data_IF_637469138246
#
_entry.id   IF_637469138246
#
_cell.length_a   1.000
_cell.length_b   1.000
_cell.length_c   1.000
_cell.angle_alpha   90.00
_cell.angle_beta   90.00
_cell.angle_gamma   90.00
#
_symmetry.space_group_name_H-M   'P 1'
#
loop_
_entity.id
_entity.type
_entity.pdbx_description
1 polymer ?
#
# COMPACT_ATOMS: atom_id res chain seq x y z
N UNK A 1 51.04 -6.54 56.19
CA UNK A 1 51.61 -7.72 54.95
C UNK A 1 50.85 -7.82 54.06
N UNK A 2 51.55 -6.78 52.87
CA UNK A 2 51.48 -7.00 51.16
C UNK A 2 50.96 -7.82 50.62
N UNK A 3 49.97 -8.57 50.25
CA UNK A 3 49.86 -9.63 48.84
C UNK A 3 49.68 -8.93 47.53
N UNK A 4 50.89 -9.11 46.39
CA UNK A 4 50.74 -8.23 45.20
C UNK A 4 50.63 -9.74 44.40
N UNK A 5 49.00 -9.96 43.84
CA UNK A 5 48.67 -10.51 42.48
C UNK A 5 48.78 -9.85 41.38
N UNK A 6 50.21 -10.21 40.79
CA UNK A 6 50.60 -10.23 39.24
C UNK A 6 49.60 -11.23 38.44
N UNK A 7 49.08 -10.97 37.41
CA UNK A 7 48.20 -11.58 36.49
C UNK A 7 48.30 -11.02 35.36
N UNK A 8 49.74 -12.04 34.46
CA UNK A 8 49.78 -11.84 33.04
C UNK A 8 48.47 -11.71 32.08
N UNK A 9 48.11 -10.55 31.26
CA UNK A 9 47.55 -10.69 30.32
C UNK A 9 48.69 -11.60 28.76
N UNK A 10 47.85 -12.82 28.90
CA UNK A 10 48.54 -12.97 27.20
C UNK A 10 47.56 -12.09 26.10
N UNK A 11 48.63 -11.94 25.40
CA UNK A 11 48.38 -11.33 24.31
C UNK A 11 48.19 -12.43 23.15
N UNK A 12 47.28 -12.01 22.24
CA UNK A 12 46.70 -13.32 21.52
C UNK A 12 47.00 -11.99 20.04
N UNK A 13 48.04 -12.21 19.23
CA UNK A 13 48.25 -11.45 18.02
C UNK A 13 46.79 -12.49 17.46
N UNK A 14 46.64 -11.85 16.57
CA UNK A 14 45.82 -11.86 15.05
C UNK A 14 46.20 -11.63 14.22
N UNK A 15 46.73 -11.82 13.51
CA UNK A 15 47.31 -11.42 12.28
C UNK A 15 45.74 -11.38 11.10
N UNK A 16 45.62 -10.06 10.95
CA UNK A 16 45.07 -9.78 9.13
C UNK A 16 45.31 -10.61 8.00
N UNK A 17 44.49 -11.50 7.63
CA UNK A 17 44.32 -11.96 6.60
C UNK A 17 43.61 -11.18 5.80
N UNK A 18 43.75 -10.40 4.99
CA UNK A 18 43.29 -9.67 3.68
C UNK A 18 42.73 -10.52 2.30
N UNK A 19 41.72 -10.95 2.38
CA UNK A 19 41.14 -12.11 0.90
C UNK A 19 40.88 -11.05 0.34
N UNK A 20 41.26 -10.39 -0.64
CA UNK A 20 40.88 -9.59 -1.76
C UNK A 20 40.34 -10.84 -3.24
N UNK A 21 39.03 -11.12 -3.00
CA UNK A 21 38.32 -11.94 -4.02
C UNK A 21 38.07 -10.96 -5.06
N UNK A 22 38.53 -10.49 -5.92
CA UNK A 22 37.79 -10.11 -6.89
C UNK A 22 37.30 -10.96 -8.40
N UNK A 23 36.04 -11.12 -8.50
CA UNK A 23 35.29 -11.74 -9.22
C UNK A 23 34.53 -11.15 -10.68
N UNK A 24 35.77 -11.45 -11.50
CA UNK A 24 35.43 -11.05 -12.72
C UNK A 24 34.10 -11.67 -13.47
N UNK A 25 33.08 -10.06 -14.14
CA UNK A 25 32.21 -10.76 -14.59
C UNK A 25 32.27 -10.52 -15.94
N UNK A 26 32.81 -11.92 -16.65
CA UNK A 26 32.92 -11.52 -18.33
C UNK A 26 31.45 -10.94 -19.23
N UNK A 27 31.72 -9.67 -18.92
CA UNK A 27 30.56 -9.07 -20.37
C UNK A 27 31.47 -9.06 -21.44
N UNK A 28 30.84 -9.99 -22.62
CA UNK A 28 31.31 -10.52 -23.84
C UNK A 28 31.58 -9.40 -24.46
N UNK A 29 31.94 -7.81 -24.38
CA UNK A 29 32.28 -6.81 -25.46
C UNK A 29 33.20 -7.34 -26.40
N UNK A 30 32.51 -7.41 -27.54
CA UNK A 30 33.05 -7.49 -29.21
C UNK A 30 34.27 -6.42 -29.41
N UNK A 31 35.41 -6.54 -28.59
CA UNK A 31 36.55 -5.51 -28.82
C UNK A 31 36.71 -5.42 -30.28
N UNK A 32 35.98 -4.62 -30.47
CA UNK A 32 36.57 -3.93 -32.42
C UNK A 32 37.35 -2.78 -32.17
N UNK A 33 38.77 -3.20 -32.56
CA UNK A 33 40.00 -2.75 -32.98
C UNK A 33 39.50 -1.30 -33.28
N UNK A 34 39.31 -0.20 -32.29
CA UNK A 34 39.33 1.33 -33.10
C UNK A 34 40.54 1.35 -33.68
N UNK A 35 41.11 0.84 -34.88
CA UNK A 35 41.99 2.16 -35.39
C UNK A 35 41.10 2.99 -36.19
N UNK A 36 41.88 3.99 -35.81
CA UNK A 36 41.62 5.45 -36.22
C UNK A 36 41.87 5.61 -37.71
N UNK A 37 40.70 5.10 -38.20
CA UNK A 37 40.81 5.31 -39.79
C UNK A 37 40.17 6.77 -40.18
N UNK A 38 40.69 8.24 -40.27
CA UNK A 38 40.70 9.28 -41.19
C UNK A 38 39.39 9.28 -41.69
N UNK A 39 38.52 9.61 -41.25
CA UNK A 39 36.65 9.88 -41.98
C UNK A 39 37.48 10.34 -42.73
N UNK A 40 37.11 9.29 -44.26
CA UNK A 40 36.85 9.62 -45.87
C UNK A 40 35.43 10.23 -45.57
N UNK A 41 35.38 11.04 -46.84
CA UNK A 41 33.82 11.41 -47.10
C UNK A 41 33.25 10.13 -48.01
N UNK A 42 34.12 8.91 -48.51
CA UNK A 42 33.66 8.08 -48.33
C UNK A 42 32.49 6.87 -47.96
N UNK A 43 33.34 6.88 -46.56
CA UNK A 43 32.79 6.50 -44.90
C UNK A 43 31.41 7.16 -44.62
N UNK A 44 31.24 8.52 -44.60
CA UNK A 44 30.14 8.92 -44.17
C UNK A 44 29.11 9.02 -45.37
N UNK A 45 29.03 8.94 -46.66
CA UNK A 45 28.76 8.43 -47.89
C UNK A 45 27.72 7.21 -47.59
N UNK A 46 28.61 6.15 -47.43
CA UNK A 46 28.06 4.80 -46.93
C UNK A 46 27.54 4.60 -46.09
N UNK A 47 27.92 5.51 -44.81
CA UNK A 47 26.76 5.54 -43.86
C UNK A 47 25.46 6.31 -43.49
N UNK A 48 25.41 7.12 -44.67
CA UNK A 48 24.11 7.75 -45.20
C UNK A 48 23.25 6.93 -45.97
N UNK A 49 23.95 6.20 -46.98
CA UNK A 49 23.62 5.04 -47.78
C UNK A 49 22.69 3.96 -46.91
N UNK A 50 23.26 3.65 -45.80
CA UNK A 50 23.03 2.16 -44.83
C UNK A 50 21.91 2.75 -43.97
N UNK A 51 22.08 4.19 -43.53
CA UNK A 51 20.77 4.80 -42.92
C UNK A 51 19.19 5.64 -43.71
N UNK A 52 19.59 5.26 -44.91
CA UNK A 52 18.29 5.17 -45.99
C UNK A 52 17.72 3.62 -46.02
N UNK A 53 18.97 2.94 -46.33
CA UNK A 53 18.48 1.50 -46.42
C UNK A 53 17.42 0.98 -45.37
N UNK A 54 17.50 1.65 -43.60
CA UNK A 54 17.29 1.20 -42.57
C UNK A 54 15.33 1.58 -42.54
N UNK A 55 15.77 3.42 -43.43
CA UNK A 55 14.55 3.69 -43.35
C UNK A 55 13.34 3.43 -44.30
N UNK A 56 13.85 3.10 -45.01
CA UNK A 56 12.94 2.21 -46.22
C UNK A 56 12.70 0.71 -46.21
N UNK A 57 13.56 0.01 -44.89
CA UNK A 57 12.80 -1.50 -44.39
C UNK A 57 11.79 -1.11 -43.54
N UNK A 58 12.13 0.29 -42.69
CA UNK A 58 11.24 -0.03 -41.47
C UNK A 58 9.52 0.94 -42.19
N UNK A 59 9.81 1.57 -42.99
CA UNK A 59 8.37 2.10 -43.89
C UNK A 59 7.63 0.85 -44.29
N UNK A 60 8.58 -0.58 -45.06
CA UNK A 60 7.62 -1.65 -45.80
C UNK A 60 7.35 -2.42 -44.43
N UNK A 61 7.66 -2.67 -43.24
CA UNK A 61 7.27 -3.22 -42.22
C UNK A 61 6.10 -2.48 -41.75
N UNK A 62 5.94 -1.37 -41.52
CA UNK A 62 5.07 -0.45 -41.16
C UNK A 62 3.85 -0.51 -42.64
N UNK A 63 3.94 -0.95 -43.11
CA UNK A 63 3.21 -1.41 -44.87
C UNK A 63 2.54 -2.58 -44.71
N UNK A 64 3.66 -3.47 -44.33
CA UNK A 64 3.21 -4.70 -44.00
C UNK A 64 2.12 -5.10 -42.92
N UNK A 65 2.41 -4.39 -41.75
CA UNK A 65 1.60 -4.64 -40.61
C UNK A 65 0.06 -4.15 -40.39
N UNK A 66 0.13 -3.04 -41.68
CA UNK A 66 -1.46 -2.38 -41.41
C UNK A 66 -2.14 -3.47 -42.75
N UNK A 67 -1.48 -4.22 -43.41
CA UNK A 67 -2.30 -5.14 -44.23
C UNK A 67 -3.18 -6.11 -44.13
N UNK A 68 -2.50 -6.97 -42.65
CA UNK A 68 -2.58 -7.71 -41.81
C UNK A 68 -3.99 -7.51 -40.74
N UNK A 69 -4.69 -6.35 -40.74
CA UNK A 69 -5.48 -5.90 -39.76
C UNK A 69 -7.10 -5.53 -40.50
N UNK A 70 -6.86 -6.08 -41.59
CA UNK A 70 -8.31 -5.26 -42.46
C UNK A 70 -9.22 -6.34 -42.93
N UNK A 71 -9.17 -7.42 -42.15
CA UNK A 71 -10.39 -8.81 -42.07
C UNK A 71 -11.65 -8.05 -41.72
N UNK A 72 -12.47 -8.00 -43.05
CA UNK A 72 -13.84 -7.36 -42.76
C UNK A 72 -14.86 -8.89 -42.61
N UNK A 73 -15.37 -9.04 -41.59
CA UNK A 73 -16.72 -10.33 -41.18
C UNK A 73 -17.72 -9.31 -41.52
N UNK A 74 -18.10 -10.28 -42.70
CA UNK A 74 -19.28 -10.04 -43.14
C UNK A 74 -20.19 -11.32 -42.92
N UNK A 75 -21.41 -10.93 -41.67
CA UNK A 75 -22.45 -11.88 -41.21
C UNK A 75 -23.13 -12.46 -42.07
N UNK A 76 -22.96 -13.79 -42.43
CA UNK A 76 -24.10 -14.37 -42.98
C UNK A 76 -25.22 -14.09 -42.50
N UNK A 77 -26.05 -15.03 -42.87
CA UNK A 77 -27.47 -14.11 -42.53
C UNK A 77 -28.08 -15.75 -41.80
N UNK A 78 -28.31 -15.73 -40.78
CA UNK A 78 -28.48 -17.02 -40.15
C UNK A 78 -30.19 -17.12 -39.88
N UNK A 79 -30.56 -17.95 -40.64
CA UNK A 79 -31.85 -18.59 -40.39
C UNK A 79 -32.53 -18.53 -39.13
N UNK A 80 -32.74 -17.82 -38.41
CA UNK A 80 -33.42 -18.07 -37.38
C UNK A 80 -34.73 -18.68 -37.02
N UNK A 81 -34.68 -20.10 -35.97
CA UNK A 81 -35.61 -20.85 -36.01
C UNK A 81 -36.45 -19.80 -35.08
N UNK A 82 -37.80 -19.70 -35.01
CA UNK A 82 -38.62 -18.86 -34.13
C UNK A 82 -38.50 -19.38 -32.45
N UNK A 83 -38.44 -18.18 -32.01
CA UNK A 83 -38.07 -18.49 -30.61
C UNK A 83 -39.47 -18.97 -29.61
N UNK A 84 -39.35 -19.92 -28.59
CA UNK A 84 -40.52 -20.62 -27.75
C UNK A 84 -41.19 -19.27 -27.65
N UNK A 85 -42.42 -19.55 -27.36
CA UNK A 85 -43.23 -18.43 -26.55
C UNK A 85 -42.91 -18.24 -25.40
N UNK A 86 -42.67 -17.33 -24.35
CA UNK A 86 -42.36 -16.86 -23.11
C UNK A 86 -43.84 -17.02 -22.12
N UNK A 87 -43.58 -17.57 -21.31
CA UNK A 87 -44.88 -17.72 -20.23
C UNK A 87 -44.42 -17.06 -19.58
N UNK A 88 -44.77 -16.14 -19.43
CA UNK A 88 -44.69 -14.85 -18.54
C UNK A 88 -44.98 -15.05 -16.49
N UNK A 89 -46.20 -16.66 -16.34
CA UNK A 89 -46.43 -16.79 -14.99
C UNK A 89 -47.29 -15.65 -14.56
N UNK A 90 -47.40 -15.92 -13.13
CA UNK A 90 -48.24 -15.21 -12.68
C UNK A 90 -47.78 -13.50 -12.39
N UNK A 91 -47.72 -12.71 -13.22
CA UNK A 91 -47.51 -10.90 -13.25
C UNK A 91 -48.08 -10.39 -12.11
N UNK A 92 -47.60 -9.40 -11.32
CA UNK A 92 -47.73 -8.37 -10.62
C UNK A 92 -49.18 -7.66 -11.02
N UNK A 93 -50.37 -6.80 -10.59
CA UNK A 93 -51.03 -6.61 -11.23
C UNK A 93 -50.42 -5.11 -12.37
N UNK A 94 -50.68 -4.81 -12.77
CA UNK A 94 -50.69 -3.84 -13.67
C UNK A 94 -50.59 -2.30 -13.34
N UNK A 95 -49.64 -1.26 -13.32
CA UNK A 95 -49.52 0.27 -12.88
C UNK A 95 -50.61 1.12 -13.74
N UNK A 96 -50.69 0.68 -14.47
CA UNK A 96 -51.73 1.31 -15.56
C UNK A 96 -53.25 0.46 -16.04
N UNK A 97 -54.35 1.95 -15.69
CA UNK A 97 -55.79 0.98 -16.62
C UNK A 97 -55.58 1.32 -17.96
N UNK A 98 -55.60 0.33 -18.50
CA UNK A 98 -55.85 0.08 -19.96
C UNK A 98 -57.10 0.18 -20.75
N UNK A 99 -58.08 0.21 -19.86
CA UNK A 99 -59.62 0.10 -20.15
C UNK A 99 -60.14 1.18 -21.25
N UNK A 100 -59.33 1.54 -22.12
CA UNK A 100 -59.50 2.60 -23.00
C UNK A 100 -59.22 1.86 -24.76
N UNK A 101 -58.57 1.09 -24.43
CA UNK A 101 -57.78 0.40 -25.60
C UNK A 101 -58.85 -0.48 -26.60
N UNK A 102 -59.81 -0.22 -27.41
CA UNK A 102 -60.23 -0.79 -27.97
C UNK A 102 -59.77 -1.44 -29.29
N UNK A 103 -59.77 -2.29 -29.84
CA UNK A 103 -58.76 -3.29 -30.98
C UNK A 103 -59.98 -3.26 -32.27
N UNK A 104 -59.75 -2.26 -33.21
CA UNK A 104 -60.26 -2.31 -34.35
C UNK A 104 -59.89 -2.94 -35.90
N UNK A 105 -60.90 -3.78 -36.38
CA UNK A 105 -60.66 -4.84 -36.91
C UNK A 105 -59.44 -5.37 -38.29
N UNK A 106 -58.95 -3.97 -38.27
CA UNK A 106 -57.87 -3.63 -39.33
C UNK A 106 -56.26 -3.54 -38.66
N UNK A 107 -56.48 -3.94 -37.11
CA UNK A 107 -54.97 -4.48 -36.00
C UNK A 107 -54.55 -3.07 -36.00
N UNK A 108 -54.90 -2.05 -36.07
CA UNK A 108 -54.41 -0.30 -36.10
C UNK A 108 -54.87 0.09 -34.58
N UNK A 109 -53.85 0.01 -33.18
CA UNK A 109 -54.36 0.92 -32.69
C UNK A 109 -54.35 2.10 -32.45
N UNK A 110 -55.54 2.79 -32.56
CA UNK A 110 -56.14 3.88 -32.27
C UNK A 110 -56.23 4.58 -31.06
N UNK A 111 -55.63 5.72 -30.59
CA UNK A 111 -55.43 6.26 -28.93
C UNK A 111 -56.59 6.82 -29.01
N UNK A 112 -57.68 6.73 -28.41
CA UNK A 112 -58.08 7.88 -27.99
C UNK A 112 -57.66 9.22 -27.35
N UNK A 113 -58.16 10.43 -28.30
CA UNK A 113 -57.89 11.99 -28.36
C UNK A 113 -58.54 12.16 -27.14
N UNK A 114 -58.06 11.87 -25.58
CA UNK A 114 -58.71 12.28 -24.48
C UNK A 114 -58.64 11.42 -23.25
N UNK A 115 -58.06 10.06 -23.13
CA UNK A 115 -57.61 9.03 -22.16
C UNK A 115 -56.42 9.13 -21.40
N UNK A 116 -56.91 10.14 -20.17
CA UNK A 116 -55.91 10.86 -19.24
C UNK A 116 -55.43 9.42 -18.73
N UNK A 117 -53.97 9.26 -18.21
CA UNK A 117 -53.43 7.88 -17.88
C UNK A 117 -53.70 8.43 -16.25
N UNK A 118 -54.48 7.80 -16.01
CA UNK A 118 -54.53 7.29 -14.32
C UNK A 118 -53.93 6.64 -13.85
N UNK A 119 -52.64 7.06 -12.99
CA UNK A 119 -52.42 5.64 -11.99
C UNK A 119 -53.09 5.02 -11.15
N UNK A 120 -52.86 4.31 -11.17
CA UNK A 120 -53.83 3.27 -10.42
C UNK A 120 -53.00 2.60 -9.26
N UNK A 121 -52.12 2.70 -9.31
CA UNK A 121 -51.05 2.53 -8.16
C UNK A 121 -49.22 2.99 -8.60
N UNK A 122 -48.99 4.12 -7.23
CA UNK A 122 -47.89 4.54 -7.25
C UNK A 122 -46.91 3.56 -6.06
N UNK A 123 -45.45 3.29 -6.78
CA UNK A 123 -44.75 2.28 -6.00
C UNK A 123 -43.96 3.34 -5.09
N UNK A 124 -43.85 4.03 -4.79
CA UNK A 124 -43.25 5.15 -4.05
C UNK A 124 -44.51 5.31 -2.63
N UNK A 125 -46.03 5.40 -2.63
CA UNK A 125 -46.67 4.93 -1.60
C UNK A 125 -46.87 3.66 -1.54
N UNK A 126 -46.86 2.70 -2.12
CA UNK A 126 -47.02 1.42 -1.48
C UNK A 126 -45.16 0.83 -0.73
N UNK A 127 -44.19 1.42 -0.95
CA UNK A 127 -43.23 1.42 -0.41
C UNK A 127 -43.18 2.23 1.29
N UNK A 128 -44.23 3.35 0.98
CA UNK A 128 -44.18 3.97 2.45
C UNK A 128 -45.20 3.10 3.35
N UNK A 129 -46.37 2.80 2.58
CA UNK A 129 -47.00 1.68 3.64
C UNK A 129 -46.74 0.44 3.81
N UNK A 130 -45.57 -0.05 3.11
CA UNK A 130 -45.31 -1.29 3.40
C UNK A 130 -43.87 -1.04 4.44
N UNK A 131 -43.45 -0.06 4.81
CA UNK A 131 -42.27 0.53 5.61
C UNK A 131 -42.82 0.55 6.95
N UNK A 132 -44.24 1.30 6.62
CA UNK A 132 -44.37 2.12 7.91
C UNK A 132 -45.20 0.45 8.51
N UNK A 133 -45.89 -0.11 7.64
CA UNK A 133 -46.46 -1.34 8.47
C UNK A 133 -45.29 -2.08 8.66
N UNK A 134 -44.01 -2.22 8.37
CA UNK A 134 -42.82 -2.92 9.28
C UNK A 134 -42.21 -2.39 10.18
N UNK A 135 -42.51 -0.66 10.62
CA UNK A 135 -42.06 -0.02 11.48
C UNK A 135 -42.85 -0.05 12.55
N UNK A 136 -44.52 -0.02 12.25
CA UNK A 136 -45.37 -0.58 13.02
C UNK A 136 -45.12 -2.14 14.03
N UNK A 137 -45.41 -3.37 13.39
CA UNK A 137 -45.17 -4.06 13.74
C UNK A 137 -43.50 -4.43 14.31
N UNK A 138 -42.57 -3.59 13.73
CA UNK A 138 -41.21 -3.80 14.84
C UNK A 138 -41.34 -3.18 16.34
N UNK A 139 -42.19 -1.71 15.91
CA UNK A 139 -42.34 -1.58 17.32
C UNK A 139 -43.01 -1.62 18.52
N UNK A 140 -43.86 -2.76 18.27
CA UNK A 140 -44.57 -3.58 19.16
C UNK A 140 -44.06 -4.56 19.81
N UNK A 141 -42.55 -4.95 19.14
CA UNK A 141 -41.64 -5.61 19.73
C UNK A 141 -40.20 -5.18 20.41
N UNK A 142 -39.92 -3.72 19.94
CA UNK A 142 -38.94 -3.10 20.37
C UNK A 142 -38.87 -2.12 21.24
N UNK A 143 -39.74 -2.06 21.98
CA UNK A 143 -39.72 -0.82 23.01
C UNK A 143 -39.00 -1.90 24.13
N UNK A 144 -37.64 -2.50 23.84
CA UNK A 144 -37.21 -3.22 24.43
C UNK A 144 -35.85 -3.56 23.73
N UNK A 145 -34.60 -2.65 24.24
CA UNK A 145 -33.27 -2.78 23.62
C UNK A 145 -32.83 -1.96 22.85
N UNK A 146 -32.91 -0.82 23.08
CA UNK A 146 -31.91 0.30 22.42
C UNK A 146 -30.60 0.51 23.18
N UNK A 147 -30.34 -1.03 24.17
CA UNK A 147 -28.81 -1.41 24.79
C UNK A 147 -28.31 -1.99 24.27
N UNK A 148 -27.21 -2.48 23.80
CA UNK A 148 -26.07 -3.74 23.28
C UNK A 148 -26.54 -4.41 24.01
N UNK A 149 -26.20 -5.49 23.74
CA UNK A 149 -26.66 -6.81 24.03
C UNK A 149 -25.80 -7.00 24.76
N UNK A 150 -26.02 -7.31 26.45
CA UNK A 150 -25.50 -7.44 27.21
C UNK A 150 -24.07 -8.67 27.26
N UNK A 151 -22.83 -8.49 27.07
CA UNK A 151 -21.87 -9.18 27.22
C UNK A 151 -22.10 -10.40 28.08
N UNK A 152 -22.48 -11.64 27.94
CA UNK A 152 -22.47 -13.02 28.73
C UNK A 152 -21.08 -13.52 28.48
N UNK A 153 -20.11 -13.61 29.54
CA UNK A 153 -19.18 -14.39 29.73
C UNK A 153 -19.25 -15.59 30.65
N UNK A 154 -19.79 -16.83 29.80
CA UNK A 154 -20.14 -18.09 30.56
C UNK A 154 -21.46 -17.82 31.63
N UNK A 155 -22.42 -17.78 31.32
CA UNK A 155 -23.67 -17.38 31.72
C UNK A 155 -23.92 -16.45 32.82
N UNK A 156 -23.12 -15.65 32.83
CA UNK A 156 -23.02 -14.87 34.03
C UNK A 156 -23.09 -13.19 33.39
N UNK A 157 -23.56 -11.98 34.07
CA UNK A 157 -23.62 -10.69 33.41
C UNK A 157 -21.77 -10.17 33.94
N UNK A 158 -21.24 -9.50 33.12
CA UNK A 158 -20.77 -9.20 33.29
C UNK A 158 -20.30 -8.16 34.05
N UNK A 159 -19.12 -8.24 35.29
CA UNK A 159 -19.27 -7.02 36.52
C UNK A 159 -18.72 -5.58 35.51
N UNK A 160 -19.22 -4.55 36.60
CA UNK A 160 -18.69 -3.04 35.75
C UNK A 160 -16.91 -3.31 35.27
N UNK A 161 -16.51 -3.80 36.94
CA UNK A 161 -14.80 -3.97 36.64
C UNK A 161 -14.19 -5.12 35.11
N UNK A 162 -14.92 -5.97 35.21
CA UNK A 162 -14.29 -6.85 33.70
C UNK A 162 -14.70 -6.07 33.10
N UNK A 163 -15.81 -5.53 32.47
CA UNK A 163 -16.23 -4.68 31.32
C UNK A 163 -15.13 -3.53 31.23
N UNK A 164 -14.85 -2.91 31.99
CA UNK A 164 -13.83 -1.75 31.98
C UNK A 164 -12.06 -3.03 31.36
N UNK A 165 -11.90 -4.09 31.99
CA UNK A 165 -10.61 -4.60 31.85
C UNK A 165 -10.84 -5.13 30.20
N UNK A 166 -11.95 -5.48 29.49
CA UNK A 166 -12.43 -6.31 28.88
C UNK A 166 -12.20 -4.83 27.57
N UNK A 167 -12.60 -3.73 27.90
CA UNK A 167 -12.50 -2.43 26.88
C UNK A 167 -10.91 -2.00 26.98
N UNK A 168 -10.08 -2.62 28.25
CA UNK A 168 -8.57 -1.96 28.47
C UNK A 168 -7.93 -3.08 27.23
N UNK A 169 -8.18 -3.83 27.17
CA UNK A 169 -7.66 -5.13 26.06
C UNK A 169 -7.82 -4.86 24.70
N UNK A 170 -8.94 -4.71 24.24
CA UNK A 170 -9.29 -4.10 23.24
C UNK A 170 -9.61 -3.02 23.21
N UNK A 171 -9.55 -2.49 21.61
CA UNK A 171 -9.96 -0.92 20.90
C UNK A 171 -11.31 -0.52 21.12
N UNK A 172 -11.99 -2.40 20.81
CA UNK A 172 -13.80 -2.13 20.84
C UNK A 172 -13.97 -2.37 19.38
N UNK A 173 -15.28 -2.83 19.35
CA UNK A 173 -15.75 -3.45 18.06
C UNK A 173 -15.74 -2.31 16.84
N UNK A 174 -15.49 -1.10 17.25
CA UNK A 174 -15.80 0.26 16.26
C UNK A 174 -13.95 -0.05 15.12
N UNK A 175 -12.88 -0.62 16.16
CA UNK A 175 -11.63 -0.82 15.57
C UNK A 175 -11.87 -2.32 15.53
N UNK A 176 -12.27 -3.12 15.13
CA UNK A 176 -12.47 -4.32 14.86
C UNK A 176 -11.97 -4.96 15.76
N UNK A 177 -11.71 -4.99 17.29
CA UNK A 177 -11.09 -5.25 18.58
C UNK A 177 -9.46 -5.29 18.51
N UNK A 178 -9.04 -4.59 18.04
CA UNK A 178 -7.38 -4.06 18.20
C UNK A 178 -6.79 -4.73 19.20
N UNK A 179 -6.06 -5.59 19.86
CA UNK A 179 -5.69 -6.07 20.52
C UNK A 179 -4.77 -4.43 21.45
N UNK A 180 -4.09 -4.84 22.69
CA UNK A 180 -3.45 -4.03 23.17
C UNK A 180 -2.51 -4.47 23.17
N UNK A 181 -0.98 -4.33 23.45
CA UNK A 181 0.27 -4.85 22.69
C UNK A 181 0.36 -5.30 24.44
N UNK A 182 1.39 -6.87 24.61
CA UNK A 182 1.63 -7.15 25.70
C UNK A 182 2.69 -6.08 26.46
N UNK A 183 2.10 -5.93 28.06
CA UNK A 183 3.65 -5.18 28.40
C UNK A 183 5.01 -5.59 28.56
N UNK A 184 4.87 -6.55 28.28
CA UNK A 184 6.63 -7.49 28.30
C UNK A 184 7.13 -6.86 26.70
N UNK A 185 6.11 -6.81 25.59
CA UNK A 185 6.58 -6.40 24.55
C UNK A 185 6.86 -4.94 24.22
N UNK A 186 6.54 -4.20 25.06
CA UNK A 186 6.56 -2.77 24.95
C UNK A 186 7.77 -1.94 24.65
N UNK A 187 9.05 -2.57 25.88
CA UNK A 187 10.20 -2.45 25.40
C UNK A 187 10.73 -2.35 24.44
N UNK A 188 10.33 -3.29 23.26
CA UNK A 188 10.57 -3.34 21.88
C UNK A 188 10.05 -2.74 21.36
N UNK A 189 8.98 -2.45 20.67
CA UNK A 189 8.01 -1.70 20.29
C UNK A 189 7.70 -0.49 20.44
N UNK A 190 8.99 -0.18 21.67
CA UNK A 190 8.69 1.46 21.93
C UNK A 190 9.51 1.77 20.92
N UNK A 191 10.90 1.13 20.57
CA UNK A 191 11.57 1.38 19.91
C UNK A 191 11.28 1.13 18.23
N UNK A 192 10.85 0.24 18.09
CA UNK A 192 9.92 0.54 16.47
C UNK A 192 9.44 1.51 16.34
N UNK A 193 8.40 2.38 17.07
CA UNK A 193 7.45 3.48 17.04
C UNK A 193 8.17 4.81 17.29
N UNK A 194 9.46 4.69 18.01
CA UNK A 194 10.02 5.91 18.13
C UNK A 194 10.99 6.16 17.31
N UNK A 195 11.82 4.87 16.46
CA UNK A 195 12.18 5.19 14.95
C UNK A 195 11.28 5.78 14.23
N UNK A 196 9.87 5.24 13.91
CA UNK A 196 8.59 6.06 13.01
C UNK A 196 8.53 7.33 13.45
N UNK A 197 8.75 8.01 14.84
CA UNK A 197 8.43 9.49 15.25
C UNK A 197 9.50 9.96 14.51
N UNK A 198 10.38 9.39 14.73
CA UNK A 198 11.84 10.59 13.84
C UNK A 198 12.51 10.20 12.82
N UNK A 199 11.34 9.66 12.21
CA UNK A 199 11.21 8.99 10.35
C UNK A 199 11.74 10.82 9.72
N UNK A 200 11.75 12.08 10.24
CA UNK A 200 12.08 13.30 9.70
C UNK A 200 13.49 13.51 9.80
N UNK A 201 14.43 12.85 10.82
CA UNK A 201 15.90 12.52 11.55
C UNK A 201 16.48 11.66 10.60
N UNK A 202 16.16 10.53 10.13
CA UNK A 202 16.36 9.45 9.33
C UNK A 202 17.01 9.63 8.05
N UNK A 203 15.99 10.45 7.20
CA UNK A 203 16.75 10.86 5.72
C UNK A 203 16.26 12.26 5.42
N UNK A 204 17.42 12.82 5.49
CA UNK A 204 17.29 13.82 4.94
C UNK A 204 16.96 15.12 3.88
N UNK A 205 15.86 14.14 2.92
CA UNK A 205 15.45 13.87 1.50
C UNK A 205 13.78 14.31 2.06
N UNK A 206 13.32 13.33 2.77
CA UNK A 206 12.25 13.48 3.26
C UNK A 206 11.68 13.93 4.79
N UNK A 207 10.51 14.69 4.55
CA UNK A 207 10.28 15.73 5.59
C UNK A 207 8.89 15.45 5.13
N UNK A 208 8.10 15.22 6.03
CA UNK A 208 6.91 14.51 6.94
C UNK A 208 6.27 15.52 7.79
N UNK A 209 4.78 15.38 7.86
CA UNK A 209 4.17 16.19 8.75
C UNK A 209 4.62 15.64 10.35
N UNK A 210 4.94 16.67 11.32
CA UNK A 210 4.79 15.74 12.70
C UNK A 210 3.84 15.30 13.59
N UNK A 211 3.90 14.33 14.37
CA UNK A 211 3.36 13.57 15.33
C UNK A 211 2.97 14.39 16.63
N UNK A 212 1.58 14.50 16.82
CA UNK A 212 1.74 14.56 18.23
C UNK A 212 1.70 13.48 19.12
N UNK A 213 2.69 13.73 19.75
CA UNK A 213 3.89 12.73 21.01
C UNK A 213 4.98 12.72 20.94
N UNK A 214 5.84 13.43 19.76
CA UNK A 214 6.86 13.09 20.42
C UNK A 214 7.80 13.74 21.58
N UNK A 215 8.52 13.09 21.75
CA UNK A 215 9.14 13.52 23.07
C UNK A 215 8.80 13.21 24.19
N UNK A 216 7.35 11.66 24.22
CA UNK A 216 6.75 11.54 25.73
C UNK A 216 7.22 9.92 25.78
N UNK A 217 7.97 9.74 25.24
CA UNK A 217 8.44 8.39 25.80
C UNK A 217 7.42 7.04 25.61
N UNK A 218 7.42 6.14 26.02
CA UNK A 218 6.34 5.34 26.47
C UNK A 218 5.22 5.50 26.44
N UNK A 219 5.41 6.77 27.76
CA UNK A 219 3.98 7.49 27.51
C UNK A 219 2.93 8.08 26.13
N UNK A 220 3.81 8.47 25.38
CA UNK A 220 3.48 8.87 24.34
C UNK A 220 3.13 7.61 23.40
N UNK A 221 2.81 6.39 24.00
CA UNK A 221 3.00 4.69 22.58
C UNK A 221 0.89 5.12 22.50
N UNK A 222 0.64 4.90 21.35
CA UNK A 222 -0.62 4.81 21.25
C UNK A 222 -1.45 3.25 22.47
N UNK A 223 -2.41 3.83 22.89
CA UNK A 223 -2.61 2.49 24.07
C UNK A 223 -3.00 1.01 22.94
N UNK A 224 -3.40 1.45 21.86
CA UNK A 224 -4.14 0.22 20.99
C UNK A 224 -3.12 0.23 19.31
N UNK A 225 -2.15 -0.75 19.29
CA UNK A 225 -1.72 -1.05 18.11
C UNK A 225 -0.76 -2.28 17.67
N UNK A 226 -0.59 -2.73 16.25
CA UNK A 226 -0.48 -3.37 16.06
C UNK A 226 0.60 -3.81 15.20
N UNK A 227 1.68 -4.18 15.06
CA UNK A 227 2.80 -4.39 13.75
C UNK A 227 2.52 -5.62 12.91
N UNK A 228 2.55 -4.72 11.48
CA UNK A 228 1.66 -5.71 10.47
C UNK A 228 2.80 -5.80 9.84
N UNK A 229 3.11 -7.24 8.72
CA UNK A 229 4.54 -7.24 7.76
C UNK A 229 3.70 -6.79 6.30
N UNK A 230 4.27 -6.41 5.68
CA UNK A 230 3.59 -6.16 4.54
C UNK A 230 4.11 -7.53 3.27
N UNK A 231 2.66 -8.06 2.64
CA UNK A 231 2.97 -9.22 2.06
C UNK A 231 3.33 -8.89 0.88
N UNK A 232 4.50 -9.35 0.17
CA UNK A 232 4.50 -8.88 -1.38
C UNK A 232 3.35 -9.64 -2.59
N UNK A 233 3.37 -8.44 -3.57
CA UNK A 233 2.47 -8.71 -4.69
C UNK A 233 3.20 -9.49 -5.58
N UNK A 234 3.04 -10.21 -6.29
CA UNK A 234 3.30 -11.51 -7.31
C UNK A 234 2.22 -11.06 -8.53
N UNK A 235 3.08 -9.77 -8.66
CA UNK A 235 3.09 -9.20 -10.17
C UNK A 235 3.84 -9.83 -11.13
N UNK A 236 3.62 -10.14 -12.45
CA UNK A 236 4.71 -10.31 -13.31
C UNK A 236 6.50 -9.60 -13.28
N UNK A 237 6.01 -8.82 -12.79
CA UNK A 237 7.47 -8.01 -12.77
C UNK A 237 8.41 -7.87 -11.43
N UNK A 238 7.67 -8.70 -10.66
CA UNK A 238 7.93 -8.55 -8.89
C UNK A 238 9.08 -8.95 -8.53
N UNK A 239 9.99 -8.98 -9.28
CA UNK A 239 11.53 -9.25 -8.49
C UNK A 239 11.77 -8.34 -8.24
N UNK A 240 12.87 -8.46 -7.19
CA UNK A 240 13.95 -7.63 -6.15
C UNK A 240 13.75 -6.01 -6.71
N UNK A 241 12.91 -5.19 -6.45
CA UNK A 241 12.22 -4.42 -6.95
C UNK A 241 12.27 -3.56 -5.38
N UNK A 242 12.29 -2.30 -5.47
CA UNK A 242 11.87 -0.99 -4.25
C UNK A 242 10.50 -1.37 -3.44
N UNK A 243 9.46 -2.36 -4.27
CA UNK A 243 8.16 -2.93 -3.68
C UNK A 243 8.40 -3.88 -2.97
N UNK A 244 9.49 -4.64 -3.41
CA UNK A 244 9.67 -6.48 -2.87
C UNK A 244 11.12 -6.80 -2.94
N UNK A 245 11.22 -6.46 -1.32
CA UNK A 245 12.61 -6.91 -0.63
C UNK A 245 12.99 -8.30 -0.93
N UNK A 246 14.29 -8.63 -1.13
CA UNK A 246 14.92 -9.91 -1.07
C UNK A 246 14.44 -10.83 0.32
N UNK A 247 14.67 -11.88 0.35
CA UNK A 247 14.69 -12.70 1.72
C UNK A 247 15.94 -12.43 2.47
N UNK A 248 16.72 -11.93 2.10
CA UNK A 248 18.00 -11.45 3.08
C UNK A 248 17.72 -9.87 3.60
N UNK A 249 17.17 -9.31 2.63
CA UNK A 249 17.08 -7.80 2.89
C UNK A 249 15.40 -7.70 4.19
N UNK A 250 14.79 -8.74 4.37
CA UNK A 250 13.90 -8.69 5.14
C UNK A 250 14.45 -9.07 6.35
N UNK A 251 13.89 -8.53 7.48
CA UNK A 251 14.28 -8.41 8.92
C UNK A 251 13.07 -9.24 9.57
N UNK A 252 13.66 -9.28 11.11
CA UNK A 252 12.34 -9.28 12.08
C UNK A 252 11.65 -8.35 12.36
N UNK A 253 12.24 -6.94 12.31
CA UNK A 253 12.02 -5.79 12.90
C UNK A 253 12.35 -4.33 12.13
N UNK A 254 11.56 -3.33 11.88
CA UNK A 254 11.63 -2.16 10.95
C UNK A 254 13.47 -1.48 11.37
N UNK A 255 13.19 -1.67 12.75
CA UNK A 255 14.69 -1.06 13.44
C UNK A 255 15.85 -1.57 12.75
N UNK A 256 15.90 -3.34 12.47
CA UNK A 256 16.93 -3.86 11.86
C UNK A 256 17.42 -3.58 10.91
N UNK A 257 16.05 -3.75 9.91
CA UNK A 257 16.35 -3.08 8.43
C UNK A 257 16.84 -1.56 8.44
N UNK A 258 16.41 -0.75 9.39
CA UNK A 258 17.21 0.49 8.90
C UNK A 258 18.30 0.34 9.65
N UNK A 259 18.90 -0.34 10.47
CA UNK A 259 20.23 -0.50 10.95
C UNK A 259 21.26 -0.96 9.58
N UNK A 260 20.59 -1.89 8.96
CA UNK A 260 21.11 -2.32 8.08
C UNK A 260 21.70 -2.15 6.94
N UNK A 261 20.80 -0.74 6.58
CA UNK A 261 21.12 0.31 5.19
C UNK A 261 22.08 0.71 5.04
N UNK A 262 22.65 0.38 4.22
CA UNK A 262 24.42 1.40 4.67
C UNK A 262 24.27 2.94 4.34
N UNK A 263 23.43 3.29 3.51
CA UNK A 263 23.30 4.58 3.27
C UNK A 263 22.90 5.46 4.56
N UNK A 264 22.07 4.97 5.35
CA UNK A 264 21.40 5.48 6.92
C UNK A 264 22.38 5.32 7.39
N UNK A 265 23.29 4.40 7.78
CA UNK A 265 24.89 4.16 8.38
C UNK A 265 25.22 5.58 8.53
N UNK A 266 25.53 5.65 7.08
CA UNK A 266 27.19 6.92 6.83
C UNK A 266 26.29 8.09 6.81
N UNK A 267 25.06 8.83 6.66
CA UNK A 267 24.44 9.72 7.59
C UNK A 267 24.10 10.08 8.70
N UNK A 268 24.09 8.96 9.63
CA UNK A 268 23.56 9.19 11.16
C UNK A 268 24.90 8.98 11.54
N UNK A 269 26.20 8.17 11.61
CA UNK A 269 27.30 8.20 11.38
C UNK A 269 27.86 9.80 11.53
N UNK A 270 27.89 10.18 10.14
CA UNK A 270 28.71 11.52 9.46
C UNK A 270 27.85 12.93 10.68
N UNK A 271 26.34 12.72 10.61
CA UNK A 271 25.60 13.41 11.55
C UNK A 271 26.24 13.66 13.19
N UNK A 272 26.22 12.70 13.61
CA UNK A 272 26.52 11.78 14.95
C UNK A 272 27.89 12.92 15.39
N UNK A 273 28.71 12.27 14.65
CA UNK A 273 30.30 13.32 14.67
C UNK A 273 30.09 14.46 14.51
N UNK A 274 29.44 15.20 13.29
CA UNK A 274 29.60 16.85 13.56
C UNK A 274 28.46 17.50 14.60
N UNK A 275 27.54 16.77 15.25
CA UNK A 275 27.16 16.90 16.84
C UNK A 275 27.42 16.94 17.60
N UNK A 276 28.68 15.89 17.88
CA UNK A 276 29.44 15.89 19.05
C UNK A 276 30.76 16.31 19.09
N UNK A 277 31.32 16.85 17.56
CA UNK A 277 32.32 17.92 17.43
C UNK A 277 31.35 19.31 18.04
N UNK A 278 30.40 20.07 17.79
CA UNK A 278 29.64 20.97 18.08
C UNK A 278 29.09 20.69 19.61
N UNK A 279 29.09 19.75 19.93
CA UNK A 279 28.68 19.65 21.68
C UNK A 279 29.89 19.98 22.61
N UNK A 280 31.30 18.85 21.90
CA UNK A 280 32.73 19.17 22.49
C UNK A 280 33.23 20.63 22.19
N UNK A 281 32.66 21.44 21.11
CA UNK A 281 32.98 22.62 20.94
C UNK A 281 32.77 23.80 22.24
N UNK A 282 31.31 23.34 22.39
CA UNK A 282 30.68 24.22 23.19
C UNK A 282 30.36 23.63 24.74
N UNK A 283 31.21 22.48 25.13
CA UNK A 283 31.20 21.69 26.66
C UNK A 283 32.45 21.80 27.21
N UNK A 284 33.56 20.78 27.53
CA UNK A 284 34.43 21.23 28.37
C UNK A 284 35.54 21.11 27.84
N UNK A 285 35.64 21.52 26.22
CA UNK A 285 37.08 22.02 25.41
C UNK A 285 36.82 23.33 25.09
N UNK A 286 35.78 24.12 25.60
CA UNK A 286 35.99 25.79 25.51
C UNK A 286 36.72 25.85 26.67
N UNK A 287 36.24 25.13 27.49
CA UNK A 287 36.83 25.62 29.03
C UNK A 287 38.38 25.52 28.96
N UNK A 288 38.64 24.49 28.82
CA UNK A 288 40.34 23.99 28.53
C UNK A 288 40.80 24.45 27.65
N UNK A 289 40.17 25.28 26.42
CA UNK A 289 40.96 26.01 25.42
C UNK A 289 41.01 27.69 25.94
N UNK A 290 40.17 27.73 26.62
CA UNK A 290 40.30 29.36 27.47
C UNK A 290 41.34 29.02 28.35
N UNK A 291 41.57 27.92 29.27
CA UNK A 291 42.75 28.15 30.10
C UNK A 291 44.12 27.56 29.65
N UNK A 292 44.26 27.49 28.14
CA UNK A 292 45.82 27.26 27.46
C UNK A 292 46.06 28.20 26.99
N UNK A 293 45.09 29.89 26.55
CA UNK A 293 45.52 30.89 26.11
C UNK A 293 46.69 31.49 27.16
N UNK A 294 48.07 31.32 25.85
CA UNK A 294 49.49 32.24 26.87
C UNK A 294 48.92 33.63 27.20
N UNK A 295 49.39 34.09 28.54
CA UNK A 295 49.44 35.44 29.13
C UNK A 295 50.39 35.77 28.27
N UNK A 296 49.99 36.91 27.20
CA UNK A 296 51.03 37.71 26.53
C UNK A 296 51.09 38.71 27.76
#
# INVERSE_FOLDING_TARGET
>A
MSVKGKEKAKVIDLTDESSDSESENSSSSSSSEDEEESITQEFLDSLLEKARQNADLQDKEEQRAQEDQEDVLILDKIDHQPIPALDPGNLPPSYFNTSGFSKNQNGNESFPSGAAFSLSRDPLVESAESALAKVAKSSLSASSSLLPPPEFHHGKALTKRQRKELKNKTAGPDWFDLPAPLESDLPRLHREVEALRLRNQLDPKRFYRKEEGEGKGIKGLPKHFAIGKIITTETPFGGASGENLTHAERKRTLVDELVDDAEMKRYAKRKFEDLQKVRGARGRNTKNARKRKPKW
#
